data_IF_206602953815
#
_entry.id   IF_206602953815
#
_cell.length_a   1.000
_cell.length_b   1.000
_cell.length_c   1.000
_cell.angle_alpha   90.00
_cell.angle_beta   90.00
_cell.angle_gamma   90.00
#
_symmetry.space_group_name_H-M   'P 1'
#
loop_
_entity.id
_entity.type
_entity.pdbx_description
1 polymer ?
#
# COMPACT_ATOMS: atom_id res chain seq x y z
N UNK A 1 37.93 -15.18 -5.98
CA UNK A 1 38.25 -13.80 -5.56
C UNK A 1 39.13 -12.64 -6.68
N UNK A 2 39.60 -13.38 -7.61
CA UNK A 2 40.36 -12.54 -8.19
C UNK A 2 39.69 -11.63 -9.24
N UNK A 3 38.25 -12.30 -9.79
CA UNK A 3 37.34 -11.59 -10.63
C UNK A 3 36.55 -10.10 -9.94
N UNK A 4 36.39 -10.32 -8.59
CA UNK A 4 35.92 -9.24 -7.62
C UNK A 4 36.46 -8.55 -7.49
N UNK A 5 37.90 -8.65 -7.40
CA UNK A 5 39.12 -7.52 -7.52
C UNK A 5 39.59 -6.87 -8.74
N UNK A 6 39.30 -7.44 -9.28
CA UNK A 6 39.64 -7.03 -10.92
C UNK A 6 38.31 -5.72 -10.87
N UNK A 7 37.03 -6.49 -10.94
CA UNK A 7 36.02 -5.58 -11.10
C UNK A 7 35.82 -4.12 -10.42
N UNK A 8 36.04 -4.50 -8.78
CA UNK A 8 36.10 -3.21 -8.14
C UNK A 8 37.42 -2.27 -8.56
N UNK A 9 38.63 -3.11 -8.77
CA UNK A 9 39.75 -1.76 -9.27
C UNK A 9 39.29 -1.16 -10.62
N UNK A 10 37.88 -1.98 -11.30
CA UNK A 10 37.88 -1.08 -12.56
C UNK A 10 36.87 0.16 -12.39
N UNK A 11 36.16 -0.33 -11.28
CA UNK A 11 34.75 0.84 -10.73
C UNK A 11 35.48 2.07 -10.43
N UNK A 12 36.74 2.24 -9.59
CA UNK A 12 37.92 2.91 -8.97
C UNK A 12 38.25 3.91 -10.00
N UNK A 13 38.43 3.18 -11.33
CA UNK A 13 39.58 3.70 -12.14
C UNK A 13 38.27 4.84 -12.90
N UNK A 14 36.85 4.34 -13.05
CA UNK A 14 36.45 5.57 -14.09
C UNK A 14 35.02 5.69 -12.96
N UNK A 15 34.94 6.62 -11.63
CA UNK A 15 33.97 6.58 -10.49
C UNK A 15 32.67 7.05 -11.44
N UNK A 16 33.07 8.41 -12.38
CA UNK A 16 31.74 9.55 -12.71
C UNK A 16 30.85 7.99 -13.75
N UNK A 17 31.00 7.14 -14.33
CA UNK A 17 29.97 6.48 -14.78
C UNK A 17 29.49 5.21 -14.08
N UNK A 18 30.60 4.58 -13.21
CA UNK A 18 29.77 3.93 -12.30
C UNK A 18 28.59 4.68 -11.09
N UNK A 19 29.06 6.14 -10.89
CA UNK A 19 27.80 7.16 -10.36
C UNK A 19 26.97 7.08 -10.96
N UNK A 20 26.68 7.64 -11.89
CA UNK A 20 26.02 7.79 -13.31
C UNK A 20 24.80 6.27 -13.97
N UNK A 21 25.62 5.59 -13.70
CA UNK A 21 24.65 4.38 -13.62
C UNK A 21 23.93 3.98 -12.62
N UNK A 22 24.68 3.89 -10.91
CA UNK A 22 24.39 3.68 -10.08
C UNK A 22 23.20 4.36 -9.98
N UNK A 23 23.18 5.86 -9.77
CA UNK A 23 22.17 7.00 -9.47
C UNK A 23 20.95 6.88 -10.50
N UNK A 24 20.83 6.70 -12.15
CA UNK A 24 19.87 6.42 -12.83
C UNK A 24 19.09 4.89 -12.24
N UNK A 25 20.17 3.97 -11.94
CA UNK A 25 19.06 2.39 -11.56
C UNK A 25 18.38 2.40 -10.34
N UNK A 26 19.27 3.38 -9.44
CA UNK A 26 18.85 3.66 -8.04
C UNK A 26 17.19 4.64 -8.12
N UNK A 27 17.47 5.81 -8.51
CA UNK A 27 16.25 6.41 -8.90
C UNK A 27 14.85 5.47 -9.45
N UNK A 28 15.23 5.05 -10.32
CA UNK A 28 13.55 4.11 -10.54
C UNK A 28 13.56 2.71 -9.81
N UNK A 29 14.72 2.48 -8.91
CA UNK A 29 14.43 1.50 -8.20
C UNK A 29 13.42 1.83 -7.03
N UNK A 30 14.31 3.74 -6.57
CA UNK A 30 13.24 4.22 -5.10
C UNK A 30 12.69 4.47 -5.74
N UNK A 31 11.66 5.08 -6.86
CA UNK A 31 10.58 5.57 -7.58
C UNK A 31 9.47 4.14 -6.95
N UNK A 32 9.89 2.95 -8.10
CA UNK A 32 8.88 1.75 -7.63
C UNK A 32 8.56 1.28 -6.25
N UNK A 33 10.06 1.30 -5.81
CA UNK A 33 10.13 1.05 -4.15
C UNK A 33 9.14 2.01 -3.26
N UNK A 34 8.76 2.92 -3.18
CA UNK A 34 8.02 4.03 -2.77
C UNK A 34 6.65 4.17 -3.21
N UNK A 35 6.60 3.51 -4.44
CA UNK A 35 4.80 3.50 -4.68
C UNK A 35 4.48 2.46 -4.20
N UNK A 36 5.23 1.13 -4.16
CA UNK A 36 5.07 -0.30 -3.48
C UNK A 36 4.64 -0.27 -2.31
N UNK A 37 5.74 0.60 -1.47
CA UNK A 37 5.91 0.78 -0.14
C UNK A 37 4.27 1.24 -0.06
N UNK A 38 4.20 2.47 -0.14
CA UNK A 38 2.81 3.41 0.04
C UNK A 38 1.47 1.92 -0.22
N UNK A 39 1.39 1.78 -1.40
CA UNK A 39 0.44 0.70 -1.49
C UNK A 39 0.31 -0.89 -0.83
N UNK A 40 1.73 -0.74 -0.41
CA UNK A 40 1.44 -2.34 0.86
C UNK A 40 0.75 -1.33 2.36
N UNK A 41 1.71 -0.12 2.25
CA UNK A 41 1.15 0.81 3.73
C UNK A 41 -0.28 0.42 3.68
N UNK A 42 -1.13 1.65 2.72
CA UNK A 42 -2.53 1.61 2.76
C UNK A 42 -3.46 0.23 2.89
N UNK A 43 -2.92 -0.83 1.80
CA UNK A 43 -3.55 -2.73 2.03
C UNK A 43 -3.90 -2.41 3.44
N UNK A 44 -2.40 -2.27 3.83
CA UNK A 44 -2.54 -3.38 5.83
C UNK A 44 -3.47 -2.02 6.56
N UNK A 45 -3.30 -0.79 6.16
CA UNK A 45 -3.87 0.36 6.92
C UNK A 45 -5.80 -0.08 6.75
N UNK A 46 -5.62 -0.16 5.23
CA UNK A 46 -7.24 -0.31 5.13
C UNK A 46 -7.86 -2.20 5.22
N UNK A 47 -7.30 -3.51 5.53
CA UNK A 47 -6.94 -4.42 6.03
C UNK A 47 -7.90 -3.88 7.86
N UNK A 48 -6.77 -3.42 8.46
CA UNK A 48 -7.41 -3.03 9.46
C UNK A 48 -8.05 -2.31 9.80
N UNK A 49 -8.42 -1.29 8.94
CA UNK A 49 -9.65 -0.09 9.61
C UNK A 49 -11.07 -0.81 9.11
N UNK A 50 -10.89 -1.61 7.94
CA UNK A 50 -12.18 -2.55 7.90
C UNK A 50 -12.38 -3.53 8.86
N UNK A 51 -11.86 -4.42 8.99
CA UNK A 51 -11.52 -5.27 10.32
C UNK A 51 -12.04 -4.53 11.64
N UNK A 52 -11.68 -3.03 11.38
CA UNK A 52 -12.49 -2.31 13.18
C UNK A 52 -14.04 -1.88 12.43
N UNK A 53 -14.09 -1.98 11.26
CA UNK A 53 -15.42 -1.42 11.32
C UNK A 53 -16.18 -2.37 11.45
N UNK A 54 -15.93 -4.03 10.62
CA UNK A 54 -16.66 -5.13 11.22
C UNK A 54 -16.70 -5.76 12.05
N UNK A 55 -15.88 -5.47 12.72
CA UNK A 55 -16.47 -6.16 14.11
C UNK A 55 -16.05 -7.74 14.36
N UNK A 56 -16.57 -8.40 13.56
CA UNK A 56 -16.89 -9.58 12.97
C UNK A 56 -18.51 -9.58 12.81
N UNK A 57 -18.99 -8.56 12.06
CA UNK A 57 -20.22 -8.54 11.60
C UNK A 57 -20.42 -9.50 10.35
N UNK A 58 -21.36 -9.62 9.63
CA UNK A 58 -21.33 -11.21 8.83
C UNK A 58 -21.82 -10.40 7.90
N UNK A 59 -22.88 -9.12 7.82
CA UNK A 59 -23.15 -7.89 6.78
C UNK A 59 -23.00 -6.51 7.48
N UNK A 60 -22.91 -5.29 6.71
CA UNK A 60 -22.25 -4.12 6.84
C UNK A 60 -23.24 -3.25 5.77
N UNK A 61 -23.87 -3.10 6.09
CA UNK A 61 -24.76 -2.20 5.79
C UNK A 61 -25.00 -0.65 5.51
N UNK A 62 -24.35 0.15 4.23
CA UNK A 62 -23.84 1.18 4.29
C UNK A 62 -25.08 2.44 3.63
N UNK A 63 -24.71 3.34 4.13
CA UNK A 63 -25.70 4.46 3.34
C UNK A 63 -25.70 4.59 1.74
N UNK A 64 -26.65 5.45 0.86
CA UNK A 64 -26.69 5.77 -0.25
C UNK A 64 -25.52 6.49 -0.72
N UNK A 65 -25.27 7.20 0.24
CA UNK A 65 -23.87 8.69 0.12
C UNK A 65 -22.95 7.44 -0.36
N UNK A 66 -22.73 6.10 0.14
CA UNK A 66 -21.58 5.54 0.77
C UNK A 66 -20.63 6.17 1.80
N UNK A 67 -19.43 5.20 1.96
CA UNK A 67 -18.43 5.64 2.81
C UNK A 67 -16.98 5.85 2.52
N UNK A 68 -16.40 7.10 2.83
CA UNK A 68 -14.80 7.08 2.49
C UNK A 68 -13.58 6.76 3.83
N UNK A 69 -12.74 6.44 2.88
CA UNK A 69 -11.46 6.55 4.12
C UNK A 69 -11.27 7.85 4.20
N UNK A 70 -10.67 8.43 4.83
CA UNK A 70 -10.32 10.00 5.32
C UNK A 70 -9.21 9.47 5.62
N UNK A 71 -8.07 10.17 5.42
CA UNK A 71 -6.78 9.79 5.36
C UNK A 71 -5.77 10.68 6.96
N UNK A 72 -6.33 12.09 7.03
CA UNK A 72 -6.52 12.91 8.23
C UNK A 72 -6.82 11.89 9.46
N UNK A 73 -8.18 11.84 9.19
CA UNK A 73 -8.20 10.28 10.73
C UNK A 73 -8.30 9.41 10.65
N UNK A 74 -7.78 8.67 9.47
CA UNK A 74 -6.95 7.09 9.82
C UNK A 74 -8.39 6.39 9.92
N UNK A 75 -9.47 6.56 9.53
CA UNK A 75 -10.81 5.75 9.51
C UNK A 75 -12.00 5.94 8.31
N UNK A 76 -12.37 4.94 8.64
CA UNK A 76 -14.04 4.96 7.46
C UNK A 76 -14.91 5.59 7.96
N UNK A 77 -15.34 6.65 7.17
CA UNK A 77 -16.77 7.72 7.32
C UNK A 77 -17.56 7.38 6.61
N UNK A 78 -18.89 7.58 7.24
CA UNK A 78 -20.21 7.28 6.37
C UNK A 78 -20.39 8.90 5.62
N UNK A 79 -20.72 8.76 4.48
CA UNK A 79 -21.32 10.17 3.74
C UNK A 79 -22.33 10.30 3.66
N UNK A 80 -23.36 9.96 4.71
CA UNK A 80 -24.80 10.47 4.72
C UNK A 80 -25.58 8.98 5.99
N UNK A 81 -26.90 9.19 6.13
CA UNK A 81 -27.92 8.63 7.44
C UNK A 81 -27.76 7.21 6.98
N UNK A 82 -27.49 6.64 7.71
CA UNK A 82 -27.57 5.06 7.93
C UNK A 82 -29.27 4.43 7.12
N UNK A 83 -28.97 3.77 6.48
CA UNK A 83 -29.68 2.77 5.77
C UNK A 83 -31.21 2.74 6.93
N UNK A 84 -32.31 2.78 6.62
CA UNK A 84 -33.58 2.78 7.69
C UNK A 84 -34.08 1.39 7.62
N UNK A 85 -33.64 0.66 8.38
CA UNK A 85 -33.76 -0.33 8.40
C UNK A 85 -34.16 -1.33 10.06
N UNK A 86 -35.17 -2.26 9.74
CA UNK A 86 -35.63 -2.77 10.86
C UNK A 86 -35.02 -4.46 10.41
N UNK A 87 -34.25 -4.54 11.33
CA UNK A 87 -33.67 -6.08 11.57
C UNK A 87 -35.05 -7.31 11.96
N UNK A 88 -34.86 -8.34 10.96
CA UNK A 88 -35.87 -9.21 11.00
C UNK A 88 -35.14 -9.87 12.04
N UNK A 89 -36.41 -10.99 12.81
CA UNK A 89 -36.34 -11.68 13.91
C UNK A 89 -34.92 -12.44 14.19
N UNK A 90 -34.76 -12.70 14.95
CA UNK A 90 -33.13 -13.41 15.04
C UNK A 90 -31.56 -12.46 14.94
N UNK A 91 -31.99 -11.64 14.21
CA UNK A 91 -30.77 -10.92 14.03
C UNK A 91 -30.50 -9.45 14.76
N UNK A 92 -29.11 -9.79 15.18
CA UNK A 92 -28.40 -8.39 15.83
C UNK A 92 -27.98 -7.22 14.91
N UNK A 93 -28.95 -5.96 14.46
CA UNK A 93 -28.15 -4.85 13.95
C UNK A 93 -27.43 -4.08 15.06
N UNK A 94 -26.28 -3.39 15.17
CA UNK A 94 -26.00 -2.02 15.79
C UNK A 94 -25.94 -1.54 14.97
N UNK A 95 -26.13 -0.02 15.19
CA UNK A 95 -25.91 1.41 14.31
C UNK A 95 -25.34 1.89 14.70
N UNK A 96 -23.77 1.72 13.86
CA UNK A 96 -22.56 2.90 14.43
C UNK A 96 -22.89 4.56 13.24
N UNK A 97 -22.91 5.26 14.37
CA UNK A 97 -23.33 6.60 13.85
C UNK A 97 -21.37 7.25 13.64
N UNK A 98 -21.16 8.12 12.76
CA UNK A 98 -19.64 8.12 12.19
C UNK A 98 -19.93 9.24 11.75
N UNK A 99 -18.66 10.15 11.84
CA UNK A 99 -18.15 10.97 11.41
C UNK A 99 -16.76 11.74 11.62
N UNK A 100 -16.70 13.23 11.53
CA UNK A 100 -15.48 13.93 12.29
C UNK A 100 -15.97 14.65 13.33
N UNK A 101 -14.96 14.59 14.32
CA UNK A 101 -15.05 15.79 15.35
C UNK A 101 -13.51 16.16 15.58
N UNK A 102 -13.63 17.52 16.06
CA UNK A 102 -12.30 18.21 16.61
C UNK A 102 -11.98 18.29 18.00
N UNK A 103 -11.02 17.76 18.26
CA UNK A 103 -10.72 17.65 19.64
C UNK A 103 -9.43 18.23 19.86
N UNK A 104 -9.49 19.37 19.95
CA UNK A 104 -8.22 20.17 20.99
C UNK A 104 -7.75 20.82 19.51
N UNK A 105 -8.06 21.16 18.15
CA UNK A 105 -7.73 21.36 17.31
C UNK A 105 -6.71 20.42 15.92
N UNK A 106 -7.37 19.19 17.05
CA UNK A 106 -6.77 17.97 15.76
C UNK A 106 -8.23 17.27 15.76
N UNK A 107 -8.61 17.00 13.87
CA UNK A 107 -9.94 15.93 13.38
C UNK A 107 -9.99 14.46 14.09
N UNK A 108 -10.52 13.60 14.33
CA UNK A 108 -10.68 12.74 14.85
C UNK A 108 -12.35 12.32 14.43
N UNK A 109 -11.67 10.52 14.18
CA UNK A 109 -12.81 9.64 14.01
C UNK A 109 -13.82 9.75 15.53
N UNK A 110 -15.06 10.20 15.10
CA UNK A 110 -16.13 10.10 16.19
C UNK A 110 -17.29 8.81 15.52
N UNK A 111 -16.99 7.64 16.64
CA UNK A 111 -18.54 6.56 16.59
C UNK A 111 -19.42 7.13 17.41
N UNK A 112 -20.49 6.57 17.16
CA UNK A 112 -21.92 6.17 18.23
C UNK A 112 -22.29 4.78 18.47
N UNK A 113 -21.98 4.62 19.69
CA UNK A 113 -22.85 3.35 20.04
C UNK A 113 -23.68 3.32 21.26
N UNK A 114 -24.27 2.83 21.35
CA UNK A 114 -25.63 2.47 22.68
C UNK A 114 -24.37 1.69 23.48
N UNK A 115 -23.29 1.08 22.87
CA UNK A 115 -22.34 -0.02 24.14
C UNK A 115 -21.63 1.06 25.26
N UNK A 116 -21.27 2.02 24.95
CA UNK A 116 -20.56 3.33 25.22
C UNK A 116 -21.79 3.82 26.66
N UNK A 117 -21.19 3.73 27.58
CA UNK A 117 -22.06 4.08 29.05
C UNK A 117 -22.13 5.71 28.66
N UNK A 118 -23.31 6.74 29.39
CA UNK A 118 -23.37 7.83 29.11
C UNK A 118 -22.34 8.45 29.86
N UNK A 119 -21.35 9.81 30.03
CA UNK A 119 -20.33 9.95 30.29
C UNK A 119 -19.16 9.72 30.16
N UNK A 120 -18.85 8.70 29.44
CA UNK A 120 -17.49 8.08 28.99
C UNK A 120 -17.45 8.15 27.51
N UNK A 121 -16.23 8.11 27.33
CA UNK A 121 -15.82 8.26 25.75
C UNK A 121 -14.87 6.98 25.78
N UNK A 122 -14.55 6.24 25.20
CA UNK A 122 -13.37 5.72 24.63
C UNK A 122 -12.72 5.68 23.58
N UNK A 123 -11.47 5.51 24.11
CA UNK A 123 -10.65 6.10 22.84
C UNK A 123 -9.86 4.93 22.73
N UNK A 124 -9.26 4.61 21.21
CA UNK A 124 -8.19 3.89 21.03
C UNK A 124 -6.79 4.04 21.35
N UNK A 125 -6.15 3.65 21.73
CA UNK A 125 -4.70 3.82 22.27
C UNK A 125 -4.02 5.17 21.55
N UNK A 126 -3.67 4.68 20.50
CA UNK A 126 -3.36 5.14 19.28
C UNK A 126 -3.90 6.73 18.64
N UNK A 127 -5.29 6.79 19.28
CA UNK A 127 -6.10 7.93 19.06
C UNK A 127 -5.54 8.55 20.69
N UNK A 128 -5.44 8.44 21.69
CA UNK A 128 -4.79 8.78 23.09
C UNK A 128 -4.30 9.38 22.78
N UNK A 129 -2.60 8.53 22.28
CA UNK A 129 -1.18 8.80 22.55
C UNK A 129 -1.17 10.04 21.46
N UNK A 130 -1.77 10.09 20.38
CA UNK A 130 -1.86 11.53 19.41
C UNK A 130 -2.78 12.33 19.47
N UNK A 131 -3.75 12.87 20.47
CA UNK A 131 -4.21 13.96 21.09
C UNK A 131 -4.00 14.37 22.65
N UNK A 132 -2.79 13.42 23.33
CA UNK A 132 -2.40 13.19 24.28
C UNK A 132 -3.33 13.14 25.76
N UNK A 133 -4.25 12.50 25.47
CA UNK A 133 -5.39 12.25 26.58
C UNK A 133 -5.09 10.49 27.28
N UNK A 134 -5.33 10.79 28.45
CA UNK A 134 -4.80 9.54 29.75
C UNK A 134 -5.76 9.40 30.25
N UNK A 135 -5.83 8.07 30.52
CA UNK A 135 -7.11 7.33 31.11
C UNK A 135 -7.91 8.17 32.23
N UNK A 136 -8.97 7.98 32.38
CA UNK A 136 -9.86 9.06 33.27
C UNK A 136 -9.76 10.71 32.99
N UNK A 137 -9.03 11.18 32.57
CA UNK A 137 -8.97 12.51 31.92
C UNK A 137 -10.75 13.07 31.20
N UNK A 138 -10.84 13.84 31.05
CA UNK A 138 -12.09 14.54 30.57
C UNK A 138 -11.66 15.17 29.45
N UNK A 139 -12.75 14.42 28.29
CA UNK A 139 -12.84 14.99 26.90
C UNK A 139 -14.38 16.11 26.51
N UNK A 140 -13.98 17.08 25.78
CA UNK A 140 -15.06 17.81 25.06
C UNK A 140 -15.46 16.86 24.09
N UNK A 141 -16.75 16.32 23.81
CA UNK A 141 -17.58 16.39 22.70
C UNK A 141 -19.04 16.62 22.38
N UNK A 142 -18.78 17.48 21.24
CA UNK A 142 -20.27 18.29 21.02
C UNK A 142 -20.92 18.70 22.24
N UNK A 143 -19.96 19.37 22.97
CA UNK A 143 -20.17 20.23 23.99
C UNK A 143 -20.48 19.76 25.29
N UNK A 144 -20.61 18.25 25.20
CA UNK A 144 -20.65 17.30 26.53
C UNK A 144 -19.33 17.14 26.94
N UNK A 145 -18.84 17.15 28.75
CA UNK A 145 -17.76 16.57 28.73
C UNK A 145 -17.79 14.98 29.70
N UNK A 146 -17.30 14.67 28.79
CA UNK A 146 -17.01 12.89 28.91
C UNK A 146 -15.69 12.54 29.57
N UNK A 147 -15.59 11.73 30.34
CA UNK A 147 -14.88 11.02 30.73
C UNK A 147 -13.50 9.68 29.73
N UNK A 148 -12.58 10.31 29.33
CA UNK A 148 -12.17 9.00 28.29
C UNK A 148 -11.53 8.01 28.95
N UNK A 149 -11.86 7.02 28.22
CA UNK A 149 -11.65 5.65 28.72
C UNK A 149 -10.20 5.00 27.52
N UNK A 150 -9.68 4.55 27.92
CA UNK A 150 -8.95 4.42 26.76
C UNK A 150 -8.69 2.28 26.77
N UNK A 151 -9.35 2.01 25.21
CA UNK A 151 -9.58 0.82 25.05
C UNK A 151 -9.64 0.35 23.28
N UNK A 152 -9.24 -0.73 23.21
CA UNK A 152 -8.57 -1.05 22.12
C UNK A 152 -7.75 -0.26 21.35
N UNK A 153 -6.91 -0.70 19.83
CA UNK A 153 -5.96 0.33 19.23
C UNK A 153 -6.41 1.21 18.05
N UNK A 154 -7.80 1.25 17.83
CA UNK A 154 -7.64 1.93 16.62
C UNK A 154 -7.56 4.05 16.87
N UNK A 155 -7.79 4.46 15.73
CA UNK A 155 -7.91 5.87 16.00
C UNK A 155 -9.51 6.43 15.79
N UNK A 156 -10.45 5.88 16.26
CA UNK A 156 -11.26 6.39 16.33
C UNK A 156 -12.02 6.39 18.34
N UNK A 157 -12.55 7.51 18.50
CA UNK A 157 -13.29 8.13 19.95
C UNK A 157 -14.75 7.11 19.54
N UNK A 158 -15.26 6.76 20.64
CA UNK A 158 -17.03 6.00 20.65
C UNK A 158 -17.26 6.55 21.79
N UNK A 159 -18.13 7.70 21.48
CA UNK A 159 -19.28 8.01 22.62
C UNK A 159 -20.95 7.30 22.73
N UNK A 160 -21.30 7.73 23.47
CA UNK A 160 -22.96 7.47 23.56
C UNK A 160 -23.28 7.87 22.32
N UNK A 161 -24.58 7.02 21.74
CA UNK A 161 -24.96 7.53 20.35
C UNK A 161 -25.84 8.74 20.10
N UNK A 162 -26.23 9.09 21.79
CA UNK A 162 -26.70 10.76 21.14
C UNK A 162 -25.92 11.63 21.38
N UNK A 163 -24.97 11.40 21.91
CA UNK A 163 -23.74 12.67 21.60
C UNK A 163 -23.37 12.33 20.19
N UNK A 164 -23.10 11.39 19.85
CA UNK A 164 -22.63 11.31 18.73
C UNK A 164 -23.43 11.92 17.23
N UNK A 165 -25.23 11.29 17.76
CA UNK A 165 -26.16 12.01 17.24
C UNK A 165 -25.98 13.74 17.26
N UNK A 166 -25.46 14.49 18.28
CA UNK A 166 -25.17 15.87 18.06
C UNK A 166 -24.27 16.20 17.36
N UNK A 167 -23.60 15.21 17.28
CA UNK A 167 -22.48 16.07 16.43
C UNK A 167 -22.51 15.91 14.96
N UNK A 168 -22.85 14.46 14.53
CA UNK A 168 -22.66 13.84 13.24
C UNK A 168 -24.15 14.09 12.43
N UNK A 169 -24.94 14.23 13.60
CA UNK A 169 -26.66 13.59 12.82
C UNK A 169 -26.98 12.07 12.83
N UNK A 170 -27.30 12.15 11.49
CA UNK A 170 -28.10 10.51 11.55
C UNK A 170 -26.87 9.53 10.56
N UNK A 171 -25.82 10.05 10.51
CA UNK A 171 -24.45 9.72 9.65
C UNK A 171 -24.10 8.50 10.12
N UNK A 172 -24.37 7.50 9.78
CA UNK A 172 -23.63 6.41 9.81
C UNK A 172 -23.73 5.06 8.93
N UNK A 173 -23.79 3.31 9.58
CA UNK A 173 -23.67 2.38 9.41
C UNK A 173 -24.46 1.05 10.03
N UNK A 174 -25.16 0.26 9.56
CA UNK A 174 -25.34 -0.63 10.49
C UNK A 174 -24.25 -1.72 10.41
N UNK A 175 -23.89 -2.37 11.38
CA UNK A 175 -23.37 -3.88 11.48
C UNK A 175 -24.62 -4.81 11.79
N UNK A 176 -24.32 -5.96 11.18
CA UNK A 176 -25.40 -7.05 11.07
C UNK A 176 -24.64 -8.25 11.72
N UNK A 177 -25.31 -8.75 12.58
CA UNK A 177 -25.36 -10.28 13.13
C UNK A 177 -26.15 -11.22 12.41
N UNK A 178 -25.63 -12.16 11.88
CA UNK A 178 -26.65 -13.49 11.72
C UNK A 178 -27.13 -14.12 13.17
N UNK A 179 -28.34 -14.62 13.09
CA UNK A 179 -28.94 -15.75 13.91
C UNK A 179 -27.37 -17.00 14.36
N UNK A 180 -27.48 -16.96 15.62
CA UNK A 180 -26.38 -18.06 15.88
C UNK A 180 -26.96 -19.21 15.26
N UNK A 181 -25.50 -20.12 14.86
CA UNK A 181 -25.40 -20.60 13.98
C UNK A 181 -25.78 -20.56 12.19
N UNK A 182 -26.23 -19.52 12.15
CA UNK A 182 -25.95 -18.97 10.82
C UNK A 182 -24.88 -18.23 10.05
N UNK A 183 -23.91 -17.74 11.11
CA UNK A 183 -23.16 -16.72 10.85
C UNK A 183 -21.94 -16.94 9.25
N UNK A 184 -22.34 -18.73 8.68
CA UNK A 184 -21.37 -18.70 7.89
C UNK A 184 -21.87 -19.27 6.67
N UNK A 185 -23.43 -19.09 6.60
CA UNK A 185 -24.19 -18.95 5.58
C UNK A 185 -23.95 -18.26 4.47
N UNK A 186 -23.72 -18.56 3.26
CA UNK A 186 -23.58 -17.63 2.25
C UNK A 186 -24.70 -17.10 1.25
N UNK A 187 -25.72 -17.24 1.92
CA UNK A 187 -26.92 -16.38 1.63
C UNK A 187 -27.61 -15.35 2.48
N UNK A 188 -26.72 -14.75 3.33
CA UNK A 188 -27.08 -13.86 4.38
C UNK A 188 -27.05 -12.75 3.54
N UNK A 189 -26.53 -12.18 2.76
CA UNK A 189 -26.93 -11.06 2.21
C UNK A 189 -28.52 -10.81 1.42
N UNK A 190 -28.45 -12.15 0.62
CA UNK A 190 -29.80 -12.51 -0.01
C UNK A 190 -31.26 -12.30 1.13
N UNK A 191 -30.58 -13.07 1.73
CA UNK A 191 -31.81 -13.08 2.64
C UNK A 191 -32.33 -12.29 3.66
N UNK A 192 -31.05 -11.10 4.09
CA UNK A 192 -31.78 -10.19 4.76
C UNK A 192 -31.94 -8.91 3.73
N UNK A 193 -31.13 -9.03 2.78
CA UNK A 193 -31.61 -8.14 1.74
C UNK A 193 -33.21 -7.66 1.11
N UNK A 194 -33.21 -8.95 0.69
CA UNK A 194 -35.06 -9.29 0.92
C UNK A 194 -35.77 -8.88 1.71
N UNK A 195 -35.47 -8.86 2.93
CA UNK A 195 -36.38 -8.88 3.69
C UNK A 195 -36.26 -7.21 4.56
N UNK A 196 -35.24 -6.66 4.20
CA UNK A 196 -35.36 -4.76 4.90
C UNK A 196 -35.46 -4.10 3.27
N UNK A 197 -35.52 -4.42 2.08
CA UNK A 197 -35.48 -3.99 0.55
C UNK A 197 -34.56 -3.44 0.36
N UNK A 198 -33.13 -3.56 0.19
CA UNK A 198 -32.27 -3.55 0.50
C UNK A 198 -31.07 -3.89 -0.73
N UNK A 199 -30.51 -3.70 -1.85
CA UNK A 199 -29.21 -4.31 -2.88
C UNK A 199 -28.17 -4.82 -1.65
N UNK A 200 -27.49 -5.91 -2.06
CA UNK A 200 -26.91 -6.31 -1.36
C UNK A 200 -25.52 -6.90 -2.75
N UNK A 201 -24.08 -6.74 -2.14
CA UNK A 201 -23.13 -7.57 -2.88
C UNK A 201 -22.28 -8.27 -2.27
N UNK A 202 -21.15 -9.07 -2.63
CA UNK A 202 -20.60 -9.30 -2.09
C UNK A 202 -19.03 -9.11 -2.41
N UNK A 203 -19.06 -7.93 -3.58
CA UNK A 203 -18.15 -7.48 -4.41
C UNK A 203 -17.65 -5.86 -3.99
N UNK A 204 -16.28 -5.65 -2.84
CA UNK A 204 -16.42 -4.20 -2.14
C UNK A 204 -16.47 -3.08 -3.68
N UNK A 205 -16.47 -3.14 -4.42
CA UNK A 205 -15.75 -2.57 -5.14
C UNK A 205 -17.32 -1.85 -6.02
N UNK A 206 -18.40 -2.46 -5.78
CA UNK A 206 -19.89 -2.07 -5.57
C UNK A 206 -19.45 -0.94 -4.86
N UNK A 207 -20.17 0.63 -5.59
CA UNK A 207 -20.64 1.67 -4.90
C UNK A 207 -22.07 1.54 -4.70
N UNK A 208 -22.76 2.20 -3.72
CA UNK A 208 -24.43 2.44 -3.50
C UNK A 208 -24.75 3.21 -4.09
N UNK A 209 -25.72 3.14 -5.53
CA UNK A 209 -26.50 4.02 -5.59
C UNK A 209 -26.82 5.32 -4.89
N UNK A 210 -26.38 6.56 -5.63
CA UNK A 210 -26.66 7.87 -4.60
C UNK A 210 -28.53 8.15 -4.80
N UNK A 211 -29.18 7.59 -5.46
CA UNK A 211 -30.28 7.93 -5.87
C UNK A 211 -31.18 6.57 -4.77
N UNK A 212 -30.27 5.40 -4.30
CA UNK A 212 -31.23 4.38 -3.72
C UNK A 212 -31.09 4.53 -2.26
N UNK A 213 -31.44 3.57 -1.26
CA UNK A 213 -31.88 3.36 0.35
C UNK A 213 -30.32 3.04 0.68
N UNK A 214 -29.49 2.51 -0.26
CA UNK A 214 -28.04 1.85 0.98
C UNK A 214 -27.59 0.48 0.07
N UNK A 215 -27.20 0.16 0.53
CA UNK A 215 -25.83 -1.19 0.04
C UNK A 215 -25.73 -2.13 1.19
N UNK A 216 -25.89 -3.31 0.78
CA UNK A 216 -25.57 -3.79 1.90
C UNK A 216 -24.08 -4.80 1.38
N UNK A 217 -23.12 -4.63 2.15
CA UNK A 217 -21.81 -5.84 2.21
C UNK A 217 -22.08 -7.18 2.77
N UNK A 218 -22.43 -8.25 1.91
CA UNK A 218 -22.05 -9.45 2.35
C UNK A 218 -20.70 -9.88 2.57
N UNK A 219 -20.01 -9.69 3.59
CA UNK A 219 -18.56 -10.04 4.45
C UNK A 219 -18.13 -11.65 4.45
N UNK A 220 -19.36 -12.69 4.14
CA UNK A 220 -19.37 -13.78 4.55
C UNK A 220 -19.41 -14.53 2.79
N UNK A 221 -20.39 -14.20 2.22
CA UNK A 221 -20.69 -14.82 1.24
C UNK A 221 -19.66 -14.25 0.02
N UNK A 222 -20.52 -15.30 -1.11
CA UNK A 222 -19.50 -15.01 -2.22
C UNK A 222 -17.96 -16.58 -2.39
N UNK A 223 -17.53 -16.73 -3.32
CA UNK A 223 -16.77 -17.42 -3.98
C UNK A 223 -14.54 -17.17 -3.44
N UNK A 224 -15.12 -16.52 -3.14
CA UNK A 224 -13.51 -15.74 -3.14
C UNK A 224 -12.54 -17.13 -2.17
N UNK A 225 -11.40 -16.54 -2.75
CA UNK A 225 -10.74 -17.53 -1.32
C UNK A 225 -9.68 -16.35 -0.70
N UNK A 226 -10.13 -14.90 -1.08
CA UNK A 226 -9.72 -14.43 0.18
C UNK A 226 -11.11 -13.59 0.81
N UNK A 227 -10.60 -13.14 2.31
CA UNK A 227 -11.79 -12.39 2.87
C UNK A 227 -12.20 -10.83 2.21
N UNK A 228 -13.27 -10.46 2.75
CA UNK A 228 -13.92 -9.62 2.15
C UNK A 228 -12.79 -8.26 2.72
N UNK A 229 -12.54 -8.13 3.59
CA UNK A 229 -11.28 -7.14 4.90
C UNK A 229 -9.98 -7.75 3.06
N UNK A 230 -9.49 -8.55 2.82
CA UNK A 230 -8.87 -8.68 2.23
C UNK A 230 -8.82 -7.79 0.71
N UNK A 231 -10.05 -8.28 0.29
CA UNK A 231 -10.66 -7.77 -1.13
C UNK A 231 -10.78 -6.19 -0.73
N UNK A 232 -11.51 -5.81 0.67
CA UNK A 232 -11.27 -4.57 0.22
C UNK A 232 -9.81 -3.37 0.36
N UNK A 233 -9.06 -4.07 1.16
CA UNK A 233 -7.78 -3.76 1.50
C UNK A 233 -6.67 -3.45 0.04
N UNK A 234 -7.43 -4.51 -0.94
CA UNK A 234 -6.97 -4.86 -2.34
C UNK A 234 -7.63 -3.21 -2.90
N UNK A 235 -8.30 -2.42 -3.10
CA UNK A 235 -8.54 -1.94 -3.28
C UNK A 235 -8.06 -0.36 -3.30
N UNK A 236 -7.85 0.14 -1.54
CA UNK A 236 -7.01 0.70 -1.36
C UNK A 236 -5.79 0.85 -2.26
N UNK A 237 -4.63 -0.54 -2.12
CA UNK A 237 -3.90 -0.84 -2.93
C UNK A 237 -3.97 -0.14 -4.66
N UNK A 238 -5.14 -0.77 -4.88
CA UNK A 238 -5.13 -0.61 -6.56
C UNK A 238 -5.30 1.09 -6.52
N UNK A 239 -6.16 1.97 -6.33
CA UNK A 239 -6.35 3.17 -6.04
C UNK A 239 -4.59 4.05 -6.20
N UNK A 240 -3.56 3.65 -5.21
CA UNK A 240 -2.55 3.67 -5.31
C UNK A 240 -1.84 3.52 -6.43
N UNK A 241 -1.72 2.30 -6.95
CA UNK A 241 -0.75 1.78 -8.13
C UNK A 241 -1.21 2.27 -9.49
N UNK A 242 -2.71 2.64 -9.29
CA UNK A 242 -3.33 3.04 -9.99
C UNK A 242 -3.39 4.70 -10.65
N UNK A 243 -2.71 5.29 -10.17
CA UNK A 243 -3.04 6.72 -9.55
C UNK A 243 -1.90 7.60 -10.35
N UNK A 244 -1.76 8.98 -10.11
CA UNK A 244 -0.81 10.02 -10.91
C UNK A 244 0.71 8.97 -10.35
N UNK A 245 0.75 8.73 -9.00
CA UNK A 245 2.43 8.28 -8.44
C UNK A 245 2.27 7.04 -8.88
N UNK A 246 1.73 6.05 -9.52
CA UNK A 246 1.61 4.75 -9.59
C UNK A 246 2.47 5.28 -11.47
N UNK A 247 1.85 5.77 -12.23
CA UNK A 247 2.25 6.44 -13.23
C UNK A 247 3.46 7.05 -13.44
N UNK A 248 3.64 7.83 -12.76
CA UNK A 248 5.26 8.38 -12.50
C UNK A 248 6.01 7.69 -11.80
N UNK A 249 6.23 6.47 -11.17
CA UNK A 249 6.93 5.64 -11.00
C UNK A 249 7.43 4.13 -12.15
N UNK A 250 6.28 3.95 -13.09
CA UNK A 250 6.47 3.59 -14.10
C UNK A 250 7.43 3.97 -15.04
N UNK A 251 6.86 5.41 -15.38
CA UNK A 251 7.50 6.49 -16.04
C UNK A 251 9.54 6.17 -15.59
N UNK A 252 9.41 6.54 -14.63
CA UNK A 252 10.83 6.29 -13.71
C UNK A 252 11.78 5.38 -13.77
N UNK A 253 10.68 4.29 -13.68
CA UNK A 253 11.22 2.46 -13.87
C UNK A 253 12.01 2.73 -15.36
N UNK A 254 11.41 3.02 -16.25
CA UNK A 254 11.50 2.81 -17.81
C UNK A 254 12.04 4.11 -18.38
N UNK A 255 12.90 4.97 -17.99
CA UNK A 255 13.78 6.13 -17.69
C UNK A 255 15.58 5.76 -17.12
N UNK A 256 15.17 5.08 -15.90
CA UNK A 256 16.59 4.61 -15.27
C UNK A 256 16.88 3.13 -16.13
N UNK A 257 15.77 2.31 -16.66
CA UNK A 257 16.08 1.00 -17.66
C UNK A 257 17.07 1.94 -18.61
N UNK A 258 16.68 2.46 -19.07
CA UNK A 258 16.98 3.35 -20.59
C UNK A 258 18.40 4.31 -20.37
N UNK A 259 18.82 4.77 -19.00
CA UNK A 259 19.87 5.24 -18.78
C UNK A 259 20.84 3.72 -18.36
N UNK A 260 20.37 3.42 -17.57
CA UNK A 260 21.08 1.66 -17.22
C UNK A 260 21.72 1.07 -19.00
N UNK A 261 21.15 1.12 -20.04
CA UNK A 261 21.31 0.26 -20.85
C UNK A 261 22.22 1.21 -21.66
N UNK A 262 21.75 2.36 -21.89
CA UNK A 262 22.80 3.56 -22.79
C UNK A 262 24.02 3.77 -22.28
N UNK A 263 24.07 3.50 -20.40
CA UNK A 263 25.10 3.33 -19.66
C UNK A 263 26.70 2.51 -20.04
N UNK A 264 25.97 1.25 -20.05
CA UNK A 264 26.80 0.35 -20.13
C UNK A 264 26.77 -0.09 -21.66
N UNK A 265 26.47 0.35 -22.46
CA UNK A 265 26.58 0.26 -24.17
C UNK A 265 27.61 1.06 -24.38
N UNK A 266 27.54 2.08 -23.69
CA UNK A 266 29.15 3.48 -23.72
C UNK A 266 29.96 2.61 -23.28
N UNK A 267 29.82 2.12 -22.00
CA UNK A 267 30.66 1.08 -21.02
C UNK A 267 31.42 0.22 -22.68
N UNK A 268 30.43 -0.44 -22.87
CA UNK A 268 30.98 -1.52 -23.73
C UNK A 268 32.01 -1.34 -24.86
N UNK A 269 31.52 -0.05 -25.99
CA UNK A 269 32.27 0.68 -27.06
C UNK A 269 33.22 1.24 -26.45
N UNK A 270 33.69 1.71 -25.62
CA UNK A 270 34.55 2.00 -25.13
C UNK A 270 36.33 1.37 -24.86
N UNK A 271 35.69 0.05 -24.65
CA UNK A 271 36.14 -1.42 -24.20
C UNK A 271 36.38 -1.76 -25.00
N UNK A 272 35.79 -1.83 -26.30
CA UNK A 272 35.87 -2.47 -27.77
C UNK A 272 37.21 -3.24 -28.33
N UNK A 273 37.94 -2.77 -27.97
CA UNK A 273 39.70 -2.84 -28.57
C UNK A 273 39.74 -3.73 -27.13
N UNK A 274 40.02 -3.21 -26.71
CA UNK A 274 40.40 -4.74 -24.37
C UNK A 274 39.73 -5.68 -25.59
N UNK A 275 38.39 -6.20 -25.36
CA UNK A 275 37.70 -7.24 -25.93
C UNK A 275 38.63 -7.93 -27.13
N UNK A 276 38.48 -6.85 -28.43
CA UNK A 276 38.94 -7.45 -29.25
C UNK A 276 40.58 -8.35 -29.36
N UNK A 277 41.33 -7.72 -28.24
CA UNK A 277 42.15 -8.18 -28.17
C UNK A 277 42.01 -9.48 -27.36
N UNK A 278 41.25 -9.61 -26.03
CA UNK A 278 41.37 -10.86 -25.48
C UNK A 278 40.82 -12.07 -26.00
N UNK A 279 39.80 -11.84 -27.16
CA UNK A 279 39.00 -12.74 -27.80
C UNK A 279 39.84 -12.89 -28.91
N UNK A 280 41.34 -12.37 -29.21
CA UNK A 280 42.14 -13.24 -30.27
C UNK A 280 42.98 -13.93 -29.51
N UNK A 281 43.18 -14.26 -28.09
CA UNK A 281 43.80 -14.92 -27.78
C UNK A 281 42.75 -15.88 -27.03
N UNK A 282 41.78 -15.93 -27.24
CA UNK A 282 40.71 -16.65 -26.83
C UNK A 282 40.31 -16.84 -25.73
N UNK A 283 40.31 -15.59 -24.87
CA UNK A 283 39.69 -15.12 -23.72
C UNK A 283 38.58 -15.21 -23.48
N UNK A 284 37.63 -14.78 -24.44
CA UNK A 284 36.13 -13.86 -24.88
C UNK A 284 35.10 -14.54 -23.27
N UNK A 285 35.54 -15.95 -22.76
CA UNK A 285 34.37 -16.33 -21.84
C UNK A 285 34.74 -15.81 -20.72
N UNK A 286 36.00 -15.57 -20.04
CA UNK A 286 36.83 -14.74 -18.77
C UNK A 286 36.58 -13.56 -19.25
N UNK A 287 36.49 -12.44 -20.22
CA UNK A 287 35.39 -11.48 -20.67
C UNK A 287 34.17 -11.31 -20.38
N UNK A 288 33.42 -11.98 -20.40
CA UNK A 288 32.34 -12.53 -20.42
C UNK A 288 31.87 -12.27 -18.83
N UNK A 289 32.74 -13.19 -18.12
CA UNK A 289 32.01 -13.18 -16.71
C UNK A 289 33.21 -11.52 -15.68
N UNK A 290 34.13 -11.53 -16.23
CA UNK A 290 34.52 -9.81 -16.16
C UNK A 290 33.40 -9.16 -16.02
N UNK A 291 33.28 -8.61 -17.02
CA UNK A 291 31.64 -8.14 -17.24
C UNK A 291 30.29 -7.94 -16.14
N UNK A 292 30.57 -9.86 -16.57
CA UNK A 292 28.96 -9.94 -15.73
C UNK A 292 29.06 -9.36 -14.20
N UNK A 293 29.97 -9.65 -13.73
CA UNK A 293 30.82 -9.45 -12.06
C UNK A 293 30.40 -8.08 -12.00
N UNK A 294 31.44 -7.12 -12.96
CA UNK A 294 31.02 -5.60 -12.80
C UNK A 294 29.87 -5.37 -12.78
N UNK A 295 28.79 -5.58 -13.68
CA UNK A 295 27.45 -5.13 -14.43
C UNK A 295 26.78 -5.75 -13.23
N UNK A 296 26.60 -7.20 -12.39
CA UNK A 296 26.35 -7.36 -11.12
C UNK A 296 26.51 -6.48 -9.75
N UNK A 297 27.89 -5.73 -9.60
CA UNK A 297 28.03 -5.01 -8.63
C UNK A 297 27.38 -3.69 -8.64
N UNK A 298 27.29 -3.02 -10.23
CA UNK A 298 27.07 -2.15 -9.93
C UNK A 298 25.48 -2.09 -9.77
N UNK A 299 24.32 -3.46 -10.29
CA UNK A 299 23.06 -3.70 -10.37
C UNK A 299 22.74 -3.61 -8.51
N UNK A 300 23.62 -4.33 -8.02
CA UNK A 300 23.58 -4.61 -6.63
C UNK A 300 23.71 -3.27 -5.92
N UNK A 301 24.60 -2.52 -5.73
CA UNK A 301 24.79 -1.44 -5.46
C UNK A 301 23.65 0.08 -5.60
N UNK A 302 23.32 -0.45 -6.64
CA UNK A 302 22.28 0.47 -7.10
C UNK A 302 20.89 0.07 -6.43
N UNK A 303 20.33 -1.23 -6.19
CA UNK A 303 19.54 -1.65 -5.83
C UNK A 303 19.56 -1.18 -4.07
N UNK A 304 20.35 -1.72 -3.35
CA UNK A 304 20.63 -1.11 -2.27
C UNK A 304 20.48 0.31 -1.88
N UNK A 305 21.11 1.07 -2.95
CA UNK A 305 21.19 2.41 -2.44
C UNK A 305 19.70 2.97 -2.76
N UNK A 306 19.06 2.35 -3.89
CA UNK A 306 17.28 2.72 -3.99
C UNK A 306 16.31 2.02 -3.25
N UNK A 307 16.45 1.03 -2.44
CA UNK A 307 15.49 0.30 -1.63
C UNK A 307 16.24 1.28 0.12
N UNK A 308 17.28 1.76 -0.09
CA UNK A 308 17.42 2.23 1.17
C UNK A 308 17.15 4.20 1.00
N UNK A 309 17.13 4.85 -0.42
CA UNK A 309 16.47 6.60 -0.22
C UNK A 309 15.11 5.73 -0.27
N UNK A 310 14.51 5.31 -0.95
CA UNK A 310 13.03 4.87 -0.76
C UNK A 310 12.39 4.62 0.64
N UNK A 311 12.60 3.59 1.44
CA UNK A 311 12.85 3.77 2.78
C UNK A 311 12.62 4.76 3.34
N UNK A 312 13.95 5.70 3.21
CA UNK A 312 14.33 7.16 3.86
C UNK A 312 12.85 8.17 3.57
N UNK A 313 12.80 8.08 2.10
CA UNK A 313 11.85 9.29 1.58
C UNK A 313 10.57 8.34 2.24
N UNK A 314 10.00 7.81 2.14
CA UNK A 314 8.71 7.36 3.16
C UNK A 314 8.61 7.48 3.92
N UNK A 315 9.50 7.35 5.13
CA UNK A 315 9.27 7.11 6.13
C UNK A 315 9.15 9.14 6.90
N UNK A 316 10.12 9.63 6.18
CA UNK A 316 9.96 11.34 6.57
C UNK A 316 9.28 11.37 5.73
N UNK A 317 8.49 11.55 4.83
CA UNK A 317 6.75 12.04 4.24
C UNK A 317 5.80 11.92 4.23
N UNK A 318 5.92 10.18 4.62
CA UNK A 318 3.92 9.84 5.17
C UNK A 318 4.88 8.89 6.24
N UNK A 319 4.85 9.00 7.65
CA UNK A 319 5.50 8.25 9.07
C UNK A 319 3.83 7.14 8.88
N UNK A 320 2.78 7.50 8.56
CA UNK A 320 1.59 6.59 9.56
C UNK A 320 1.59 5.70 8.28
N UNK A 321 1.61 5.64 7.37
CA UNK A 321 1.73 4.07 6.48
C UNK A 321 3.22 3.68 6.40
N UNK A 322 3.92 3.92 6.79
CA UNK A 322 5.86 3.34 6.99
C UNK A 322 6.16 2.56 7.75
N UNK A 323 5.38 1.13 7.44
CA UNK A 323 6.00 0.38 7.93
C UNK A 323 7.08 -0.52 7.15
N UNK A 324 7.95 -1.49 8.10
CA UNK A 324 8.95 -2.34 7.61
C UNK A 324 8.68 -3.36 7.06
N UNK A 325 7.60 -3.75 7.09
CA UNK A 325 6.30 -4.93 6.41
C UNK A 325 6.67 -4.45 5.00
N UNK A 326 5.58 -3.37 5.08
CA UNK A 326 5.56 -2.69 3.66
C UNK A 326 6.38 -2.33 2.79
N UNK A 327 7.90 -1.93 3.56
CA UNK A 327 9.15 -1.44 2.69
C UNK A 327 9.81 -3.00 2.34
N UNK A 328 9.69 -4.09 2.87
CA UNK A 328 10.60 -5.22 2.75
C UNK A 328 9.14 -5.85 1.19
N UNK A 329 8.01 -5.54 1.36
CA UNK A 329 7.71 -5.99 0.69
C UNK A 329 7.71 -5.12 -0.89
N UNK A 330 7.96 -3.57 -0.98
CA UNK A 330 8.45 -3.22 -1.96
C UNK A 330 9.68 -3.50 -2.56
N UNK A 331 10.50 -3.68 -1.70
CA UNK A 331 12.01 -3.64 -1.69
C UNK A 331 11.86 -5.37 -2.85
N UNK A 332 11.45 -6.21 -1.88
CA UNK A 332 10.73 -7.27 -2.75
C UNK A 332 10.25 -7.89 -3.85
N UNK A 333 9.39 -6.79 -4.27
CA UNK A 333 8.98 -7.14 -5.39
C UNK A 333 9.73 -6.15 -6.87
N UNK A 334 11.12 -5.18 -6.40
CA UNK A 334 11.72 -4.23 -6.96
C UNK A 334 13.25 -5.49 -7.36
N UNK A 335 13.33 -6.43 -6.69
CA UNK A 335 14.19 -7.22 -6.72
C UNK A 335 13.71 -8.31 -7.87
N UNK A 336 12.75 -8.69 -7.62
CA UNK A 336 12.20 -9.66 -9.21
C UNK A 336 12.82 -9.18 -10.34
N UNK A 337 12.76 -7.34 -10.76
CA UNK A 337 13.65 -6.77 -11.43
C UNK A 337 14.95 -6.73 -12.16
N UNK A 338 15.90 -6.89 -11.07
CA UNK A 338 17.20 -7.51 -11.32
C UNK A 338 17.54 -8.57 -12.44
N UNK A 339 17.20 -9.63 -12.30
CA UNK A 339 17.78 -10.81 -13.16
C UNK A 339 17.12 -10.29 -14.73
N UNK A 340 16.42 -9.79 -14.82
CA UNK A 340 15.84 -8.90 -16.24
C UNK A 340 16.52 -7.75 -16.98
N UNK A 341 17.12 -6.75 -15.58
CA UNK A 341 17.62 -6.17 -15.70
C UNK A 341 18.90 -6.46 -16.12
N UNK A 342 19.58 -7.02 -15.61
CA UNK A 342 21.00 -8.21 -15.54
C UNK A 342 20.95 -8.24 -17.42
N UNK A 343 20.79 -9.20 -17.45
CA UNK A 343 20.02 -9.58 -18.46
C UNK A 343 20.02 -8.54 -19.64
N UNK A 344 18.57 -7.77 -20.14
CA UNK A 344 18.96 -6.45 -20.90
C UNK A 344 19.79 -5.59 -21.11
N UNK A 345 20.25 -5.21 -19.97
CA UNK A 345 21.58 -4.37 -19.33
C UNK A 345 22.71 -4.58 -19.81
N UNK A 346 23.14 -5.73 -19.32
CA UNK A 346 24.56 -5.89 -19.27
C UNK A 346 25.14 -7.80 -20.30
N UNK A 347 23.68 -8.22 -20.58
CA UNK A 347 24.28 -9.72 -20.99
C UNK A 347 24.26 -9.63 -22.44
N UNK A 348 23.00 -8.92 -23.12
CA UNK A 348 22.68 -8.55 -24.24
C UNK A 348 23.51 -7.78 -25.03
N UNK A 349 24.01 -6.69 -24.52
CA UNK A 349 25.40 -6.00 -25.32
C UNK A 349 26.47 -6.82 -25.26
N UNK A 350 26.60 -7.38 -24.22
CA UNK A 350 28.01 -7.55 -24.25
C UNK A 350 28.07 -9.10 -25.12
N UNK A 351 27.52 -9.95 -25.32
CA UNK A 351 26.95 -10.85 -25.86
C UNK A 351 27.10 -10.68 -27.90
N UNK A 352 26.14 -9.20 -27.83
CA UNK A 352 26.73 -9.13 -29.10
C UNK A 352 27.78 -8.67 -29.63
N UNK A 353 28.32 -8.11 -28.82
CA UNK A 353 29.89 -7.58 -29.10
C UNK A 353 31.02 -8.90 -29.47
N UNK A 354 30.51 -10.22 -28.51
CA UNK A 354 31.66 -11.20 -28.83
C UNK A 354 31.22 -11.96 -29.96
N UNK A 355 30.29 -11.70 -30.52
CA UNK A 355 29.56 -12.10 -31.24
C UNK A 355 30.87 -11.45 -32.71
N UNK A 356 31.21 -10.87 -32.71
CA UNK A 356 31.70 -9.71 -33.84
C UNK A 356 33.05 -10.37 -34.14
N UNK A 357 34.13 -10.38 -35.37
CA UNK A 357 34.87 -10.74 -35.67
C UNK A 357 36.12 -10.27 -34.69
N UNK A 358 37.28 -10.53 -34.28
CA UNK A 358 38.03 -10.08 -33.41
C UNK A 358 38.66 -8.68 -34.45
N UNK A 359 39.15 -8.88 -35.86
CA UNK A 359 39.26 -8.06 -36.88
C UNK A 359 38.41 -6.89 -36.50
N UNK A 360 37.14 -6.65 -36.75
CA UNK A 360 36.25 -6.03 -36.65
C UNK A 360 36.19 -5.22 -35.69
N UNK A 361 36.53 -5.81 -34.06
CA UNK A 361 36.91 -4.65 -32.93
C UNK A 361 38.03 -4.09 -32.91
N UNK A 362 38.97 -4.48 -34.19
CA UNK A 362 40.49 -3.35 -33.82
C UNK A 362 40.48 -2.93 -34.87
N UNK A 363 40.03 -2.93 -35.91
CA UNK A 363 39.84 -2.02 -37.27
C UNK A 363 38.42 -0.66 -37.39
N UNK A 364 38.00 -0.35 -37.26
CA UNK A 364 37.51 1.06 -36.60
C UNK A 364 38.20 1.90 -36.34
N UNK A 365 38.17 3.02 -37.03
CA UNK A 365 39.20 4.42 -36.63
C UNK A 365 38.01 5.36 -36.92
#
# INVERSE_FOLDING_TARGET
MCLVRFALANVRRRPERFVLSVVGIALAIACVTIVRTISAGFATTGETTIADVLGGGQLWAVPAAGVHYDPEVQAIIADGPAPAIVAPEGWTATRTLSGVVDLGGQPVSLRGSDDVSAGQAVLGSALADRVGLADGERVEVGGQSLVATIRGEGQSISVPASVAQSVVGDNGWWMLLAPEGQEQRRDLGQTFGAAVDLPFTTDPSVVPDPAGAGLIYDTVGGSSPLTFEQRYSALFSGKVTGSTLGMISMVGLGLGFVIAVSSFLAAVTERRREFGIMSSIGLADEVLYFFLVESAIVFLTAYVVGIAAAGVAVALVIPGIASLSAWLQGAALTAMFLPAMAIVGALVPVHRLLQQRPVELLGDR
#
